data_IF_890708692519
#
_entry.id   IF_890708692519
#
_cell.length_a   1.000
_cell.length_b   1.000
_cell.length_c   1.000
_cell.angle_alpha   90.00
_cell.angle_beta   90.00
_cell.angle_gamma   90.00
#
_symmetry.space_group_name_H-M   'P 1'
#
loop_
_entity.id
_entity.type
_entity.pdbx_description
1 polymer ?
#
# COMPACT_ATOMS: atom_id res chain seq x y z
N UNK A 1 -47.60 4.28 -15.65
CA UNK A 1 -46.54 4.38 -14.59
C UNK A 1 -46.37 2.83 -13.71
N UNK A 2 -44.98 2.58 -14.45
CA UNK A 2 -44.46 0.56 -14.36
C UNK A 2 -43.82 1.24 -12.65
N UNK A 3 -44.51 0.89 -11.51
CA UNK A 3 -43.96 0.78 -10.43
C UNK A 3 -43.13 -0.37 -10.31
N UNK A 4 -41.83 -0.47 -10.76
CA UNK A 4 -40.77 -1.74 -10.90
C UNK A 4 -40.01 -1.75 -9.27
N UNK A 5 -40.59 -2.79 -8.68
CA UNK A 5 -39.93 -2.79 -6.96
C UNK A 5 -38.60 -2.56 -7.05
N UNK A 6 -37.89 -1.76 -6.57
CA UNK A 6 -36.56 -1.49 -6.23
C UNK A 6 -35.46 -2.92 -6.48
N UNK A 7 -35.14 -2.85 -6.94
CA UNK A 7 -34.30 -4.39 -8.07
C UNK A 7 -33.26 -4.45 -6.72
N UNK A 8 -33.61 -5.49 -5.86
CA UNK A 8 -32.75 -6.07 -5.27
C UNK A 8 -30.80 -5.65 -5.38
N UNK A 9 -30.15 -5.44 -4.74
CA UNK A 9 -28.56 -4.49 -5.48
C UNK A 9 -27.75 -6.11 -5.32
N UNK A 10 -28.69 -7.60 -5.09
CA UNK A 10 -27.56 -9.14 -5.28
C UNK A 10 -28.85 -9.67 -6.22
N UNK A 11 -29.62 -9.00 -7.28
CA UNK A 11 -30.49 -9.48 -8.05
C UNK A 11 -29.41 -10.19 -9.35
N UNK A 12 -28.65 -9.33 -9.75
CA UNK A 12 -28.10 -9.31 -10.91
C UNK A 12 -26.62 -10.54 -10.81
N UNK A 13 -26.76 -10.58 -9.10
CA UNK A 13 -25.54 -11.48 -9.12
C UNK A 13 -25.93 -12.43 -9.58
N UNK A 14 -27.20 -12.93 -9.55
CA UNK A 14 -27.25 -14.64 -9.43
C UNK A 14 -27.47 -14.84 -10.70
N UNK A 15 -27.54 -13.90 -12.17
CA UNK A 15 -27.48 -14.21 -12.93
C UNK A 15 -26.20 -15.12 -13.68
N UNK A 16 -26.63 -15.93 -14.09
CA UNK A 16 -25.18 -17.01 -14.74
C UNK A 16 -24.16 -16.37 -15.60
N UNK A 17 -25.28 -15.19 -16.40
CA UNK A 17 -23.77 -14.91 -17.62
C UNK A 17 -23.33 -13.57 -16.81
N UNK A 18 -23.81 -12.93 -16.05
CA UNK A 18 -22.54 -12.12 -15.12
C UNK A 18 -21.92 -13.09 -14.21
N UNK A 19 -22.08 -13.72 -13.59
CA UNK A 19 -21.15 -14.57 -13.47
C UNK A 19 -20.23 -15.44 -13.78
N UNK A 20 -20.67 -15.78 -15.20
CA UNK A 20 -19.94 -15.86 -16.20
C UNK A 20 -18.58 -14.56 -16.73
N UNK A 21 -19.27 -13.54 -16.89
CA UNK A 21 -18.22 -12.47 -17.33
C UNK A 21 -17.29 -12.18 -16.23
N UNK A 22 -17.87 -11.98 -14.87
CA UNK A 22 -17.20 -11.89 -13.39
C UNK A 22 -15.83 -13.31 -13.65
N UNK A 23 -16.22 -13.71 -13.23
CA UNK A 23 -15.03 -15.29 -13.68
C UNK A 23 -14.31 -14.69 -14.79
N UNK A 24 -14.99 -15.10 -16.33
CA UNK A 24 -13.67 -14.29 -17.43
C UNK A 24 -12.96 -13.26 -17.41
N UNK A 25 -13.70 -12.39 -16.55
CA UNK A 25 -12.72 -10.76 -16.30
C UNK A 25 -11.53 -11.36 -15.36
N UNK A 26 -12.03 -12.40 -14.27
CA UNK A 26 -10.88 -12.40 -13.38
C UNK A 26 -9.80 -13.59 -13.75
N UNK A 27 -10.08 -14.58 -14.31
CA UNK A 27 -9.56 -15.24 -15.44
C UNK A 27 -8.13 -14.53 -16.28
N UNK A 28 -8.73 -13.54 -16.92
CA UNK A 28 -7.92 -12.78 -17.84
C UNK A 28 -7.31 -11.64 -17.04
N UNK A 29 -7.65 -11.63 -15.78
CA UNK A 29 -6.41 -10.96 -14.84
C UNK A 29 -5.55 -11.60 -14.18
N UNK A 30 -5.76 -12.63 -13.98
CA UNK A 30 -4.81 -13.62 -13.12
C UNK A 30 -4.34 -14.75 -13.51
N UNK A 31 -4.47 -14.46 -14.84
CA UNK A 31 -3.75 -15.83 -15.96
C UNK A 31 -2.34 -15.29 -15.98
N UNK A 32 -2.31 -14.28 -16.41
CA UNK A 32 -0.51 -13.95 -16.47
C UNK A 32 -0.45 -14.37 -15.29
N UNK A 33 -0.57 -13.39 -13.92
CA UNK A 33 0.16 -13.75 -12.43
C UNK A 33 0.26 -15.47 -12.39
N UNK A 34 -0.51 -15.91 -12.54
CA UNK A 34 -0.88 -17.38 -12.42
C UNK A 34 0.04 -18.40 -13.19
N UNK A 35 0.57 -17.81 -14.91
CA UNK A 35 1.24 -18.11 -15.56
C UNK A 35 2.75 -18.04 -14.77
N UNK A 36 3.21 -16.98 -14.43
CA UNK A 36 4.37 -16.51 -14.45
C UNK A 36 4.93 -17.29 -12.33
N UNK A 37 4.10 -17.84 -12.08
CA UNK A 37 3.79 -18.77 -10.74
C UNK A 37 4.25 -20.11 -11.07
N UNK A 38 3.80 -20.46 -12.36
CA UNK A 38 3.53 -21.97 -12.85
C UNK A 38 5.19 -21.83 -13.18
N UNK A 39 5.61 -21.02 -14.07
CA UNK A 39 6.86 -20.81 -15.02
C UNK A 39 8.04 -20.68 -13.68
N UNK A 40 7.76 -20.30 -12.69
CA UNK A 40 8.75 -19.97 -11.51
C UNK A 40 9.41 -21.29 -11.42
N UNK A 41 8.34 -22.13 -11.70
CA UNK A 41 8.93 -23.88 -11.33
C UNK A 41 9.53 -24.61 -12.12
N UNK A 42 9.94 -23.97 -13.65
CA UNK A 42 10.54 -24.19 -14.96
C UNK A 42 11.60 -24.66 -15.04
N UNK A 43 12.14 -25.76 -14.91
CA UNK A 43 13.71 -26.21 -15.71
C UNK A 43 14.36 -26.03 -16.52
N UNK A 44 13.88 -24.65 -17.27
CA UNK A 44 14.54 -23.79 -18.36
C UNK A 44 14.98 -22.92 -18.25
N UNK A 45 16.13 -22.11 -19.05
CA UNK A 45 16.82 -21.05 -19.06
C UNK A 45 16.00 -19.83 -19.62
N UNK A 46 14.94 -20.56 -20.27
CA UNK A 46 14.44 -19.04 -21.16
C UNK A 46 13.05 -19.72 -20.47
N UNK A 47 11.72 -18.99 -20.47
CA UNK A 47 10.19 -19.10 -19.87
C UNK A 47 9.36 -19.44 -21.07
N UNK A 48 9.83 -19.75 -22.20
CA UNK A 48 9.44 -20.31 -23.11
C UNK A 48 8.34 -22.01 -23.67
N UNK A 49 9.27 -22.71 -22.81
CA UNK A 49 9.02 -23.96 -23.07
C UNK A 49 8.95 -24.77 -21.69
N UNK A 50 8.25 -25.74 -21.35
CA UNK A 50 8.09 -26.33 -20.12
C UNK A 50 8.88 -27.07 -20.17
N UNK A 51 10.13 -27.44 -19.47
CA UNK A 51 11.19 -28.86 -19.71
C UNK A 51 11.20 -29.47 -18.10
N UNK A 52 10.62 -29.13 -16.94
CA UNK A 52 10.02 -30.05 -15.80
C UNK A 52 10.13 -29.11 -14.94
N UNK A 53 9.93 -29.66 -13.79
CA UNK A 53 9.97 -28.97 -12.58
C UNK A 53 10.93 -28.97 -11.41
N UNK A 54 11.24 -27.29 -11.18
CA UNK A 54 12.56 -27.32 -10.19
C UNK A 54 12.33 -26.60 -9.13
N UNK A 55 13.16 -26.53 -7.90
CA UNK A 55 13.21 -25.35 -6.96
C UNK A 55 14.20 -24.63 -7.47
N UNK A 56 15.40 -24.83 -8.14
CA UNK A 56 16.66 -24.46 -8.23
C UNK A 56 16.78 -22.92 -7.90
N UNK A 57 15.55 -22.54 -9.22
CA UNK A 57 15.53 -20.51 -8.88
C UNK A 57 15.06 -20.05 -7.64
N UNK A 58 14.49 -20.69 -7.17
CA UNK A 58 13.94 -20.44 -5.71
C UNK A 58 15.29 -20.16 -4.86
N UNK A 59 16.25 -21.28 -4.78
CA UNK A 59 17.15 -21.20 -4.11
C UNK A 59 18.23 -20.24 -4.73
N UNK A 60 18.61 -19.65 -6.20
CA UNK A 60 19.09 -18.94 -6.55
C UNK A 60 18.76 -17.67 -6.16
N UNK A 61 17.20 -17.33 -6.13
CA UNK A 61 17.43 -16.02 -6.00
C UNK A 61 17.24 -15.50 -4.14
N UNK A 62 17.25 -16.45 -3.31
CA UNK A 62 17.11 -16.19 -1.82
C UNK A 62 18.68 -16.46 -1.87
N UNK A 63 19.82 -16.67 -2.20
CA UNK A 63 21.48 -16.57 -2.83
C UNK A 63 21.88 -15.68 -3.34
N UNK A 64 20.85 -14.81 -4.01
CA UNK A 64 21.47 -13.73 -4.66
C UNK A 64 21.65 -12.46 -3.69
N UNK A 65 22.42 -12.43 -3.30
CA UNK A 65 22.77 -10.90 -2.32
C UNK A 65 22.10 -9.45 -3.11
N UNK A 66 22.36 -9.31 -3.85
CA UNK A 66 21.98 -8.18 -4.19
C UNK A 66 20.25 -8.13 -4.73
N UNK A 67 19.53 -9.39 -4.23
CA UNK A 67 18.48 -9.48 -4.58
C UNK A 67 17.56 -9.74 -3.51
N UNK A 68 18.39 -10.08 -2.48
CA UNK A 68 17.86 -9.82 -0.98
C UNK A 68 18.04 -8.53 -0.72
N UNK A 69 19.20 -7.95 -0.86
CA UNK A 69 19.44 -6.35 -0.45
C UNK A 69 18.62 -5.49 -0.92
N UNK A 70 18.13 -5.67 -1.90
CA UNK A 70 16.83 -5.34 -2.82
C UNK A 70 15.85 -4.94 -1.90
N UNK A 71 14.94 -6.54 -1.96
CA UNK A 71 14.15 -6.82 -1.06
C UNK A 71 14.19 -6.30 0.26
N UNK A 72 14.88 -6.32 0.83
CA UNK A 72 15.29 -5.59 2.41
C UNK A 72 14.88 -3.78 2.26
N UNK A 73 15.83 -3.59 1.52
CA UNK A 73 15.46 -2.24 0.94
C UNK A 73 13.81 -1.89 0.93
N UNK A 74 13.69 -2.81 0.15
CA UNK A 74 12.12 -2.34 0.18
C UNK A 74 11.21 -2.40 0.77
N UNK A 75 11.68 -3.74 1.70
CA UNK A 75 10.67 -3.83 3.36
C UNK A 75 10.97 -2.70 3.96
N UNK A 76 12.18 -1.94 4.03
CA UNK A 76 12.79 -1.08 5.18
C UNK A 76 12.19 -0.16 4.58
N UNK A 77 12.03 0.69 3.57
CA UNK A 77 11.35 1.58 2.98
C UNK A 77 10.07 1.43 3.47
N UNK A 78 9.41 0.61 2.66
CA UNK A 78 7.53 0.26 2.94
C UNK A 78 7.15 0.61 4.41
N UNK A 79 7.88 -0.28 5.69
CA UNK A 79 7.61 -0.17 7.00
C UNK A 79 7.98 1.30 7.64
N UNK A 80 8.99 2.22 7.19
CA UNK A 80 9.32 3.27 7.85
C UNK A 80 8.38 4.42 6.97
N UNK A 81 7.92 3.97 5.95
CA UNK A 81 6.97 5.48 5.31
C UNK A 81 5.56 4.53 5.72
N UNK A 82 5.48 3.68 5.90
CA UNK A 82 3.93 3.01 6.88
C UNK A 82 3.89 3.87 8.31
N UNK A 83 4.66 3.36 8.46
CA UNK A 83 4.83 4.09 10.45
C UNK A 83 4.27 5.21 10.08
N UNK A 84 5.29 6.21 10.00
CA UNK A 84 5.62 7.94 9.60
C UNK A 84 4.18 7.96 9.04
N UNK A 85 3.77 7.85 7.71
CA UNK A 85 2.54 7.84 6.97
C UNK A 85 1.53 7.80 7.85
N UNK A 86 1.44 6.97 8.58
CA UNK A 86 0.04 6.60 9.27
C UNK A 86 0.03 7.52 10.97
N UNK A 87 1.05 7.56 10.80
CA UNK A 87 0.87 8.88 12.37
C UNK A 87 0.46 10.20 11.68
N UNK A 88 1.07 10.59 11.21
CA UNK A 88 1.13 11.89 9.82
C UNK A 88 -0.38 11.88 9.27
N UNK A 89 -1.03 10.36 8.72
CA UNK A 89 -2.01 11.18 7.91
C UNK A 89 -3.41 10.71 9.00
N UNK A 90 -3.51 9.81 10.07
CA UNK A 90 -4.11 9.93 11.01
C UNK A 90 -4.48 11.15 12.07
N UNK A 91 -3.12 12.01 12.52
CA UNK A 91 -3.30 13.33 13.01
C UNK A 91 -3.94 14.29 12.16
N UNK A 92 -3.47 14.38 10.82
CA UNK A 92 -3.85 15.26 9.74
C UNK A 92 -5.69 14.92 9.68
N UNK A 93 -5.82 13.44 9.52
CA UNK A 93 -7.22 13.01 9.56
C UNK A 93 -8.22 13.34 10.70
N UNK A 94 -7.41 13.49 12.02
CA UNK A 94 -8.37 14.00 13.04
C UNK A 94 -8.57 15.20 13.19
N UNK A 95 -7.48 16.12 12.98
CA UNK A 95 -6.78 17.71 12.74
C UNK A 95 -8.01 18.29 12.13
N UNK A 96 -8.31 17.91 10.56
CA UNK A 96 -9.40 18.39 9.91
C UNK A 96 -10.59 17.81 9.78
N UNK A 97 -10.99 16.64 10.61
CA UNK A 97 -12.33 16.70 11.04
C UNK A 97 -12.75 17.32 12.39
N UNK A 98 -11.85 17.39 13.43
CA UNK A 98 -12.09 17.59 14.82
C UNK A 98 -12.41 19.99 14.44
N UNK A 99 -11.40 20.53 13.71
CA UNK A 99 -10.94 21.84 14.00
C UNK A 99 -11.34 22.43 12.83
N UNK A 100 -11.83 23.58 13.32
CA UNK A 100 -12.26 24.35 12.25
C UNK A 100 -11.17 25.74 11.75
N UNK A 101 -10.23 25.82 10.58
CA UNK A 101 -9.39 26.82 10.89
C UNK A 101 -9.34 27.37 9.63
N UNK A 102 -8.61 28.70 9.45
CA UNK A 102 -8.88 29.13 8.30
C UNK A 102 -7.75 28.54 7.15
N UNK A 103 -8.28 28.62 5.88
CA UNK A 103 -7.16 28.09 4.88
C UNK A 103 -6.91 26.30 5.03
N UNK A 104 -8.34 26.22 5.97
CA UNK A 104 -8.59 24.74 5.84
C UNK A 104 -8.53 23.65 4.41
N UNK A 105 -9.57 24.68 3.23
CA UNK A 105 -9.86 23.94 2.34
C UNK A 105 -8.17 23.96 1.29
N UNK A 106 -7.29 24.47 1.41
CA UNK A 106 -5.99 24.77 0.89
C UNK A 106 -5.30 23.80 1.09
N UNK A 107 -5.17 22.92 2.72
CA UNK A 107 -5.18 22.25 3.24
C UNK A 107 -5.68 20.84 2.74
N UNK A 108 -6.58 20.65 2.55
CA UNK A 108 -7.43 19.72 2.08
C UNK A 108 -6.71 19.22 0.62
N UNK A 109 -7.06 20.60 -0.05
CA UNK A 109 -6.22 20.18 -1.61
C UNK A 109 -4.57 20.37 -1.48
N UNK A 110 -4.26 20.70 -0.81
CA UNK A 110 -2.71 20.48 -1.01
C UNK A 110 -2.40 18.85 -0.37
N UNK A 111 -2.85 18.28 0.33
CA UNK A 111 -3.31 16.63 0.78
C UNK A 111 -3.16 15.97 -0.41
N UNK A 112 -4.36 16.32 -1.57
CA UNK A 112 -5.32 15.44 -2.60
C UNK A 112 -3.89 15.51 -3.63
N UNK A 113 -3.17 16.28 -3.71
CA UNK A 113 -2.55 16.44 -4.55
C UNK A 113 -1.44 15.52 -4.90
N UNK A 114 -0.65 14.77 -3.97
CA UNK A 114 -0.36 13.21 -4.34
C UNK A 114 -1.31 12.33 -4.80
N UNK A 115 -2.43 11.93 -4.68
CA UNK A 115 -3.59 11.30 -5.57
C UNK A 115 -4.26 11.98 -6.90
N UNK A 116 -4.23 12.74 -7.37
CA UNK A 116 -4.60 13.23 -8.47
C UNK A 116 -3.39 13.68 -9.24
N UNK A 117 -1.95 14.15 -9.09
CA UNK A 117 -0.84 13.97 -10.08
C UNK A 117 -0.02 13.16 -10.42
N UNK A 118 0.34 12.61 -12.19
CA UNK A 118 0.71 11.66 -11.78
C UNK A 118 1.95 10.99 -11.31
N UNK A 119 2.34 10.10 -10.95
CA UNK A 119 3.37 9.47 -9.97
C UNK A 119 4.64 9.69 -11.10
N UNK A 120 4.94 10.13 -12.15
CA UNK A 120 6.29 10.15 -12.55
C UNK A 120 6.22 11.66 -12.66
N UNK A 121 5.12 13.05 -12.53
CA UNK A 121 5.87 14.15 -12.36
C UNK A 121 5.75 14.23 -10.60
N UNK A 122 5.16 13.34 -9.79
CA UNK A 122 5.90 13.41 -8.39
C UNK A 122 7.58 13.00 -8.40
N UNK A 123 7.79 11.64 -9.17
CA UNK A 123 9.20 11.16 -8.88
C UNK A 123 10.01 12.56 -9.10
N UNK A 124 9.83 13.22 -10.84
CA UNK A 124 10.81 14.16 -10.89
C UNK A 124 10.61 15.56 -10.03
N UNK A 125 9.71 15.94 -9.84
CA UNK A 125 9.50 16.75 -8.84
C UNK A 125 10.53 16.68 -7.25
N UNK A 126 10.33 15.49 -7.14
CA UNK A 126 11.19 15.07 -5.69
C UNK A 126 12.51 14.62 -6.17
N UNK A 127 13.05 14.46 -7.33
CA UNK A 127 14.46 14.17 -7.90
C UNK A 127 15.11 15.66 -8.25
N UNK A 128 14.60 16.78 -8.85
CA UNK A 128 14.83 18.02 -8.72
C UNK A 128 14.34 18.87 -7.50
N UNK A 129 13.89 18.60 -5.89
CA UNK A 129 13.98 19.12 -4.71
C UNK A 129 14.82 18.51 -4.21
N UNK A 130 15.38 17.08 -4.36
CA UNK A 130 16.12 16.45 -2.97
C UNK A 130 17.85 17.01 -4.08
N UNK A 131 18.15 17.39 -5.43
CA UNK A 131 18.98 17.81 -5.94
C UNK A 131 19.03 19.02 -5.53
N UNK A 132 18.43 20.22 -4.88
CA UNK A 132 18.76 21.42 -4.60
C UNK A 132 18.59 21.85 -3.14
N UNK A 133 18.46 20.72 -2.36
CA UNK A 133 18.16 20.75 -1.11
C UNK A 133 19.83 20.47 -0.47
N UNK A 134 20.33 21.29 0.96
CA UNK A 134 21.45 20.68 1.45
C UNK A 134 20.87 20.25 1.80
N UNK A 135 21.26 18.65 2.05
CA UNK A 135 20.69 17.43 3.44
C UNK A 135 22.00 17.60 4.24
N UNK A 136 21.28 16.58 5.28
CA UNK A 136 22.70 16.62 6.22
C UNK A 136 23.52 15.87 5.32
N UNK A 137 25.16 15.98 5.83
CA UNK A 137 26.33 15.40 4.95
C UNK A 137 26.62 13.66 5.81
N UNK A 138 25.32 13.51 6.75
CA UNK A 138 25.69 12.80 7.25
C UNK A 138 25.27 11.16 6.35
N UNK A 139 24.32 12.05 5.61
CA UNK A 139 23.41 10.57 5.16
C UNK A 139 24.01 11.37 3.80
N UNK A 140 24.22 9.77 2.28
CA UNK A 140 24.69 9.62 1.48
C UNK A 140 23.67 10.49 0.48
N UNK A 141 24.02 11.36 -0.15
CA UNK A 141 23.00 12.47 -0.78
C UNK A 141 23.04 12.44 -2.39
N UNK A 142 22.29 12.56 -3.23
CA UNK A 142 20.88 13.24 -3.13
C UNK A 142 20.27 11.97 -2.81
N UNK A 143 20.80 10.80 -3.43
CA UNK A 143 19.51 9.25 -3.98
C UNK A 143 19.96 8.47 -3.26
N UNK A 144 19.12 8.20 -1.68
CA UNK A 144 19.49 7.10 -0.72
C UNK A 144 18.15 7.00 0.07
N UNK A 145 18.50 5.64 0.72
CA UNK A 145 17.05 5.15 1.52
C UNK A 145 16.55 6.16 2.56
N UNK A 146 16.82 7.27 2.69
CA UNK A 146 16.17 8.36 3.61
C UNK A 146 15.50 9.06 2.34
N UNK A 147 16.11 9.34 1.52
CA UNK A 147 15.28 9.98 -0.26
C UNK A 147 13.79 9.83 -0.58
N UNK A 148 14.23 8.10 -0.68
CA UNK A 148 13.09 7.25 -1.23
C UNK A 148 11.93 7.22 -0.16
N UNK A 149 12.36 7.18 1.27
CA UNK A 149 11.60 7.05 2.85
C UNK A 149 10.86 8.50 2.65
N UNK A 150 11.08 9.39 2.69
CA UNK A 150 10.87 10.50 2.15
C UNK A 150 9.67 10.75 1.47
N UNK A 151 10.26 10.20 0.07
CA UNK A 151 9.21 10.34 -0.98
C UNK A 151 8.22 9.75 -0.80
N UNK A 152 8.29 8.42 -0.10
CA UNK A 152 7.04 7.54 -0.01
C UNK A 152 6.32 8.00 1.11
N UNK A 153 6.52 8.88 2.29
CA UNK A 153 5.71 9.13 3.10
C UNK A 153 4.57 10.28 2.79
N UNK A 154 5.71 11.25 1.92
CA UNK A 154 4.88 12.13 1.23
C UNK A 154 3.26 11.78 0.29
N UNK A 155 4.21 10.83 -0.08
CA UNK A 155 3.39 9.95 -1.50
C UNK A 155 2.18 9.12 -0.69
N UNK A 156 2.17 8.59 0.46
CA UNK A 156 1.35 7.56 1.47
C UNK A 156 0.54 8.11 2.42
N UNK A 157 1.08 9.12 3.19
CA UNK A 157 0.12 9.88 4.59
C UNK A 157 -0.90 10.73 3.62
N UNK A 158 -1.25 10.90 2.50
CA UNK A 158 -2.44 11.50 1.84
C UNK A 158 -3.94 10.03 2.02
N UNK A 159 -3.22 9.02 1.70
CA UNK A 159 -4.05 7.89 1.11
C UNK A 159 -4.45 7.43 2.54
N UNK A 160 -4.05 7.74 3.62
CA UNK A 160 -3.91 7.01 5.19
C UNK A 160 -4.99 8.01 5.73
N UNK A 161 -4.26 9.32 5.37
CA UNK A 161 -5.42 10.34 5.73
C UNK A 161 -6.77 10.58 5.29
N UNK A 162 -6.83 10.21 4.44
CA UNK A 162 -8.34 9.53 3.53
C UNK A 162 -9.36 8.39 3.81
N UNK A 163 -8.86 7.45 3.96
CA UNK A 163 -8.84 6.29 4.91
C UNK A 163 -9.55 6.50 6.28
N UNK A 164 -9.03 7.25 7.10
CA UNK A 164 -9.01 7.74 7.84
C UNK A 164 -10.28 8.75 8.47
N UNK A 165 -10.20 9.63 7.77
CA UNK A 165 -11.36 10.51 7.35
C UNK A 165 -13.18 10.03 6.92
N UNK A 166 -12.85 9.24 6.00
CA UNK A 166 -14.10 7.81 5.41
C UNK A 166 -14.71 7.69 6.91
N UNK A 167 -13.82 6.88 7.86
CA UNK A 167 -14.40 6.32 8.93
C UNK A 167 -15.10 7.44 9.89
N UNK A 168 -13.86 8.22 10.58
CA UNK A 168 -14.56 9.50 11.16
C UNK A 168 -15.82 10.42 10.64
N UNK A 169 -16.52 10.08 9.59
CA UNK A 169 -17.37 10.65 8.82
C UNK A 169 -18.53 9.84 9.61
N UNK A 170 -18.54 8.82 9.89
CA UNK A 170 -19.28 7.49 10.66
C UNK A 170 -19.48 8.02 12.31
N UNK A 171 -18.28 8.60 12.71
CA UNK A 171 -18.67 8.41 14.41
C UNK A 171 -19.65 9.61 14.89
N UNK A 172 -20.29 9.10 16.01
CA UNK A 172 -21.22 9.93 16.72
C UNK A 172 -20.43 10.84 17.30
N UNK A 173 -20.31 12.22 17.35
CA UNK A 173 -19.39 13.26 18.47
C UNK A 173 -20.19 12.65 19.65
N UNK A 174 -21.70 12.74 19.88
CA UNK A 174 -22.63 12.50 21.30
C UNK A 174 -21.87 11.20 22.15
N UNK A 175 -21.19 10.66 21.31
CA UNK A 175 -20.55 9.42 22.51
C UNK A 175 -19.10 9.78 22.91
N UNK A 176 -18.71 10.88 22.30
CA UNK A 176 -17.20 11.37 23.15
C UNK A 176 -18.03 12.31 24.10
N UNK A 177 -18.88 13.29 24.07
CA UNK A 177 -19.69 14.12 24.86
C UNK A 177 -20.21 13.48 25.93
N UNK A 178 -20.59 12.44 26.11
CA UNK A 178 -21.42 11.29 27.12
C UNK A 178 -19.75 11.18 27.81
N UNK A 179 -18.59 10.38 27.15
CA UNK A 179 -17.89 10.24 28.11
C UNK A 179 -17.25 11.29 28.97
N UNK A 180 -17.22 12.59 28.46
CA UNK A 180 -16.96 13.83 29.19
C UNK A 180 -18.25 13.88 30.13
N UNK A 181 -19.39 14.29 29.95
CA UNK A 181 -19.95 14.49 31.03
C UNK A 181 -19.89 13.01 32.08
N UNK A 182 -19.75 12.31 31.90
CA UNK A 182 -19.04 11.29 33.07
C UNK A 182 -17.50 11.22 33.64
N UNK A 183 -17.10 12.52 33.80
CA UNK A 183 -15.61 13.03 34.08
C UNK A 183 -14.62 12.72 33.10
N UNK A 184 -14.38 11.93 32.23
CA UNK A 184 -13.42 11.67 31.19
C UNK A 184 -12.58 13.40 30.94
N UNK A 185 -11.05 13.24 31.01
CA UNK A 185 -10.29 13.82 30.13
C UNK A 185 -10.71 13.80 28.52
N UNK A 186 -9.94 14.71 28.30
CA UNK A 186 -9.91 14.95 26.54
C UNK A 186 -8.98 13.74 25.99
N UNK A 187 -8.26 13.87 27.07
CA UNK A 187 -7.49 12.36 26.11
C UNK A 187 -7.81 11.01 26.52
N UNK A 188 -8.47 10.68 27.71
CA UNK A 188 -9.37 9.61 28.32
C UNK A 188 -10.64 9.42 26.67
N UNK A 189 -11.32 10.62 26.40
CA UNK A 189 -12.15 10.39 25.29
C UNK A 189 -11.74 10.06 23.94
N UNK A 190 -10.81 10.69 23.72
CA UNK A 190 -9.83 9.93 22.71
C UNK A 190 -9.20 8.73 22.80
N UNK A 191 -8.66 8.34 23.96
CA UNK A 191 -8.31 6.89 23.84
C UNK A 191 -9.00 6.26 24.02
N UNK A 192 -9.95 6.25 24.24
CA UNK A 192 -11.08 5.31 25.15
C UNK A 192 -12.27 4.78 23.97
N UNK A 193 -12.77 6.46 23.35
CA UNK A 193 -14.02 6.45 22.64
C UNK A 193 -13.17 6.64 20.98
N UNK A 194 -12.61 7.18 20.78
CA UNK A 194 -12.40 7.67 19.72
C UNK A 194 -11.10 6.65 19.01
N UNK A 195 -10.28 6.73 19.81
CA UNK A 195 -9.44 5.74 18.68
C UNK A 195 -9.89 4.18 18.50
N UNK A 196 -10.30 3.18 19.93
CA UNK A 196 -10.83 2.36 18.80
C UNK A 196 -11.72 2.65 17.84
N UNK A 197 -12.57 3.57 17.36
CA UNK A 197 -13.60 3.65 16.30
C UNK A 197 -12.36 3.44 15.07
N UNK A 198 -11.50 4.57 15.47
CA UNK A 198 -10.55 4.63 14.22
C UNK A 198 -9.69 3.67 13.97
N UNK A 199 -9.87 2.60 14.64
CA UNK A 199 -8.91 1.48 14.74
C UNK A 199 -8.60 0.80 13.67
N UNK A 200 -9.91 0.23 13.24
CA UNK A 200 -9.99 -0.39 11.91
C UNK A 200 -9.44 -0.17 10.59
N UNK A 201 -9.46 1.75 10.27
CA UNK A 201 -9.73 2.48 9.38
C UNK A 201 -7.80 2.85 9.45
N UNK A 202 -7.62 2.30 11.08
CA UNK A 202 -5.89 2.56 10.89
C UNK A 202 -5.24 1.71 10.70
N UNK A 203 -5.60 0.48 10.69
CA UNK A 203 -4.93 -1.19 9.84
C UNK A 203 -5.01 -1.15 8.58
N UNK A 204 -6.07 -0.29 7.87
CA UNK A 204 -6.39 -0.32 6.30
C UNK A 204 -5.77 0.61 5.66
N UNK A 205 -5.58 1.89 6.67
CA UNK A 205 -4.21 2.27 5.81
C UNK A 205 -3.05 2.05 6.28
N UNK A 206 -2.72 1.78 7.30
CA UNK A 206 -1.44 1.05 7.28
C UNK A 206 -1.14 0.44 5.85
N UNK A 207 -2.20 -1.07 5.84
CA UNK A 207 -1.99 -1.73 4.52
C UNK A 207 -1.72 -1.32 3.66
N UNK A 208 -2.44 -0.43 3.15
CA UNK A 208 -2.68 0.58 2.32
C UNK A 208 -1.51 1.05 1.65
N UNK A 209 -1.13 2.00 2.88
CA UNK A 209 0.24 2.57 3.01
C UNK A 209 1.60 1.86 2.73
N UNK A 210 1.70 0.27 3.31
CA UNK A 210 2.47 -0.26 3.13
C UNK A 210 2.72 -1.01 1.78
N UNK A 211 1.06 -1.67 1.01
CA UNK A 211 1.40 -1.49 -0.21
C UNK A 211 1.79 -0.67 -1.41
N UNK A 212 1.41 0.50 -1.18
CA UNK A 212 1.69 1.22 -2.42
C UNK A 212 3.19 1.74 -2.27
N UNK A 213 4.02 1.59 -1.18
CA UNK A 213 5.30 1.92 -1.19
C UNK A 213 5.81 0.85 -1.45
N UNK A 214 5.41 -0.76 -1.20
CA UNK A 214 6.13 -1.83 -1.59
C UNK A 214 6.76 -1.65 -2.77
N UNK A 215 4.90 -1.31 -3.64
CA UNK A 215 5.28 -2.27 -5.16
C UNK A 215 5.71 -0.61 -5.64
N UNK A 216 5.90 0.15 -5.35
CA UNK A 216 6.03 1.58 -5.89
C UNK A 216 7.70 1.64 -7.08
N UNK A 217 7.56 1.90 -7.97
CA UNK A 217 8.55 1.29 -9.39
C UNK A 217 9.06 2.96 -9.35
N UNK A 218 7.86 3.98 -9.60
CA UNK A 218 8.23 5.42 -10.40
C UNK A 218 8.92 6.10 -9.98
N UNK A 219 8.31 6.31 -7.85
CA UNK A 219 8.91 7.55 -7.19
C UNK A 219 10.44 6.77 -7.40
N UNK A 220 10.21 5.60 -6.74
CA UNK A 220 11.84 5.06 -6.28
C UNK A 220 12.89 5.40 -7.37
N UNK A 221 12.40 5.12 -8.89
CA UNK A 221 13.22 5.36 -9.93
C UNK A 221 13.92 6.99 -10.27
N UNK A 222 13.26 7.74 -9.64
CA UNK A 222 13.60 8.89 -9.58
C UNK A 222 14.59 9.37 -8.30
N UNK A 223 14.37 9.00 -7.43
CA UNK A 223 14.90 9.01 -5.88
C UNK A 223 15.89 7.83 -5.52
N UNK A 224 15.62 6.19 -5.99
CA UNK A 224 16.73 5.80 -5.67
C UNK A 224 18.44 6.42 -5.76
N UNK A 225 19.59 5.71 -5.26
CA UNK A 225 20.65 6.17 -5.73
C UNK A 225 21.39 4.64 -6.55
N UNK A 226 22.66 4.36 -6.58
CA UNK A 226 23.61 2.77 -7.23
C UNK A 226 23.27 2.24 -6.01
N UNK A 227 23.49 2.15 -5.13
CA UNK A 227 23.58 1.43 -3.69
C UNK A 227 22.53 1.35 -2.88
N UNK A 228 20.90 1.83 -3.76
CA UNK A 228 19.95 1.71 -2.83
C UNK A 228 18.29 1.54 -3.58
N UNK A 229 19.12 0.29 -4.47
CA UNK A 229 17.96 -0.42 -5.38
C UNK A 229 16.78 -0.96 -4.52
N UNK A 230 15.88 -0.73 -5.01
CA UNK A 230 14.90 -1.42 -4.47
C UNK A 230 13.95 -2.59 -4.78
N UNK A 231 13.30 -3.57 -4.47
CA UNK A 231 13.32 -4.61 -5.30
C UNK A 231 12.45 -4.40 -6.70
N UNK A 232 11.65 -3.69 -7.13
CA UNK A 232 10.79 -3.56 -8.18
C UNK A 232 11.58 -2.76 -9.19
N UNK A 233 12.53 -1.69 -8.84
CA UNK A 233 13.56 -1.43 -9.73
C UNK A 233 14.85 -2.52 -9.73
N UNK A 234 14.98 -3.69 -9.11
CA UNK A 234 15.66 -4.93 -9.51
C UNK A 234 15.54 -5.65 -10.26
N UNK A 235 13.99 -6.31 -10.10
CA UNK A 235 12.77 -7.05 -11.23
C UNK A 235 12.82 -6.23 -12.43
N UNK A 236 12.83 -5.21 -13.12
CA UNK A 236 12.44 -4.36 -14.26
C UNK A 236 14.19 -4.68 -14.57
N UNK A 237 14.99 -4.13 -13.86
CA UNK A 237 16.48 -4.30 -14.56
C UNK A 237 16.50 -6.01 -15.20
N UNK A 238 16.49 -7.05 -14.28
CA UNK A 238 16.50 -8.10 -15.24
C UNK A 238 15.70 -8.16 -15.88
N UNK A 239 14.16 -7.69 -15.80
CA UNK A 239 13.45 -8.48 -17.04
C UNK A 239 13.69 -7.32 -18.29
N UNK A 240 14.59 -6.48 -18.19
CA UNK A 240 14.93 -5.64 -19.08
C UNK A 240 16.26 -6.76 -20.30
N UNK A 241 16.40 -7.14 -19.59
CA UNK A 241 17.80 -8.01 -20.12
C UNK A 241 17.20 -9.89 -20.90
N UNK A 242 16.29 -9.93 -19.70
CA UNK A 242 15.56 -11.34 -20.14
C UNK A 242 15.03 -11.78 -18.93
N UNK A 243 13.31 -12.32 -19.64
CA UNK A 243 12.45 -13.10 -18.57
C UNK A 243 13.42 -14.31 -18.36
N UNK A 244 13.37 -14.73 -17.52
CA UNK A 244 14.54 -15.86 -16.75
C UNK A 244 13.26 -16.51 -15.94
N UNK A 245 13.36 -17.58 -15.52
CA UNK A 245 12.85 -18.34 -14.30
C UNK A 245 13.20 -17.91 -12.86
N UNK A 246 14.59 -17.45 -12.89
CA UNK A 246 14.80 -16.77 -11.78
C UNK A 246 13.89 -15.11 -11.65
N UNK A 247 13.91 -13.91 -12.19
CA UNK A 247 13.30 -13.41 -11.96
C UNK A 247 11.10 -13.63 -11.86
N UNK A 248 10.82 -14.75 -11.98
CA UNK A 248 9.60 -15.04 -12.08
C UNK A 248 9.45 -16.04 -10.41
N UNK A 249 10.67 -16.48 -10.34
CA UNK A 249 10.94 -16.85 -8.65
C UNK A 249 11.06 -15.79 -7.94
N UNK A 250 12.06 -15.10 -7.89
CA UNK A 250 11.28 -13.47 -7.31
C UNK A 250 10.36 -12.88 -7.01
N UNK A 251 9.14 -12.47 -8.89
CA UNK A 251 8.66 -12.18 -8.22
C UNK A 251 7.43 -13.32 -7.67
N UNK A 252 7.10 -14.36 -7.59
CA UNK A 252 6.35 -15.04 -7.00
C UNK A 252 6.66 -15.05 -5.25
N UNK A 253 7.82 -15.16 -4.90
CA UNK A 253 7.88 -14.36 -3.59
C UNK A 253 7.27 -13.18 -3.24
N UNK A 254 7.65 -12.35 -3.96
CA UNK A 254 6.88 -10.71 -3.90
C UNK A 254 5.27 -11.21 -3.43
N UNK A 255 4.75 -11.87 -4.51
CA UNK A 255 3.36 -12.03 -4.75
C UNK A 255 2.99 -12.54 -3.51
N UNK A 256 3.75 -13.61 -2.81
CA UNK A 256 3.19 -14.58 -1.62
C UNK A 256 3.43 -13.87 -0.49
N UNK A 257 4.31 -13.09 -0.58
CA UNK A 257 4.69 -12.34 0.89
C UNK A 257 3.67 -10.87 0.90
N UNK A 258 3.05 -10.29 -0.25
CA UNK A 258 2.42 -9.26 0.00
C UNK A 258 0.72 -9.70 0.11
N UNK A 259 0.71 -11.00 -0.31
CA UNK A 259 -0.70 -11.68 -0.39
C UNK A 259 -0.88 -12.44 0.73
N UNK A 260 0.33 -12.98 1.71
CA UNK A 260 0.46 -13.52 2.59
C UNK A 260 0.05 -12.31 3.89
N UNK A 261 0.77 -11.17 3.81
CA UNK A 261 0.55 -9.75 4.55
C UNK A 261 -1.01 -9.59 4.46
N UNK A 262 -1.59 -9.01 3.49
CA UNK A 262 -2.91 -8.72 3.37
C UNK A 262 -3.79 -9.92 3.59
N UNK A 263 -3.58 -11.29 3.40
CA UNK A 263 -4.17 -12.00 4.02
C UNK A 263 -4.61 -12.26 5.94
N UNK A 264 -3.49 -12.04 6.48
CA UNK A 264 -2.86 -11.72 7.83
C UNK A 264 -4.16 -10.61 8.70
N UNK A 265 -3.67 -9.10 7.57
CA UNK A 265 -3.81 -8.34 8.40
C UNK A 265 -5.53 -8.18 7.97
N UNK A 266 -6.53 -8.48 7.04
CA UNK A 266 -7.92 -9.07 7.02
C UNK A 266 -8.38 -10.03 8.30
N UNK A 267 -7.49 -11.23 8.47
CA UNK A 267 -7.85 -11.96 9.38
C UNK A 267 -7.79 -10.99 10.70
N UNK A 268 -6.89 -10.40 11.38
CA UNK A 268 -6.54 -9.28 12.04
C UNK A 268 -8.01 -8.44 12.11
N UNK A 269 -7.90 -8.22 11.62
CA UNK A 269 -9.27 -7.49 11.21
C UNK A 269 -11.20 -8.07 11.48
N UNK A 270 -10.87 -8.79 10.81
CA UNK A 270 -12.04 -9.99 11.67
C UNK A 270 -12.70 -10.07 12.46
N UNK A 271 -11.10 -10.70 13.23
CA UNK A 271 -11.36 -11.04 14.62
C UNK A 271 -11.55 -9.66 15.54
N UNK A 272 -11.19 -8.76 14.99
CA UNK A 272 -11.91 -7.43 16.17
C UNK A 272 -13.08 -7.02 15.95
N UNK A 273 -13.64 -7.40 14.54
CA UNK A 273 -15.17 -6.97 14.50
C UNK A 273 -16.22 -7.95 14.81
N UNK A 274 -15.77 -9.15 14.77
CA UNK A 274 -16.07 -10.15 15.68
C UNK A 274 -16.33 -9.96 17.51
N UNK A 275 -15.23 -9.25 18.31
CA UNK A 275 -15.12 -9.18 19.34
C UNK A 275 -16.10 -8.03 19.64
N UNK A 276 -16.06 -7.00 18.70
CA UNK A 276 -17.44 -5.80 18.94
C UNK A 276 -18.36 -6.24 18.76
N UNK A 277 -18.84 -7.30 18.15
CA UNK A 277 -20.63 -7.92 17.79
C UNK A 277 -20.91 -8.82 19.00
N UNK A 278 -20.27 -9.35 19.68
CA UNK A 278 -20.30 -10.49 20.89
C UNK A 278 -20.44 -9.45 22.20
#
# INVERSE_FOLDING_TARGET
MFNRPPIAPLEYTRKLWMRSWVGLTMLFLYAPLILLMIFSFNDSKRNVVWKGFTLKYYEKALNNDSLVEALVNSLTVAALATIVSLVIGALAAVALWRFRFPFKGLVEGTMSLPIIVPEICLGVAFLIFFAKVDWPTDLPWPLNLSAITIAHITFCFPFVAMVVRARLASFNKEEEEAAKDLGATEWQAFRDVLLPHIRPALVAGALLAFTLSLDDFVITFFTSGPDTITFPIKVYSMVRFSVTPAVNAASTLLILLTAGLTALALWLQGADIAKQAA
#
